data_IF_216834679108
#
_entry.id   IF_216834679108
#
_cell.length_a   1.000
_cell.length_b   1.000
_cell.length_c   1.000
_cell.angle_alpha   90.00
_cell.angle_beta   90.00
_cell.angle_gamma   90.00
#
_symmetry.space_group_name_H-M   'P 1'
#
loop_
_entity.id
_entity.type
_entity.pdbx_description
1 polymer ?
#
# COMPACT_ATOMS: atom_id res chain seq x y z
N UNK A 1 -12.26 -2.67 22.96
CA UNK A 1 -13.18 -2.32 23.50
C UNK A 1 -14.50 -2.99 22.64
N UNK A 2 -15.24 -3.77 23.08
CA UNK A 2 -16.14 -5.27 22.24
C UNK A 2 -16.95 -4.23 21.17
N UNK A 3 -16.67 -4.27 19.81
CA UNK A 3 -17.67 -3.44 18.99
C UNK A 3 -19.04 -4.05 18.87
N UNK A 4 -20.04 -2.73 18.96
CA UNK A 4 -21.25 -2.79 19.08
C UNK A 4 -22.08 -3.81 17.63
N UNK A 5 -22.73 -4.53 17.68
CA UNK A 5 -23.05 -5.06 16.65
C UNK A 5 -24.44 -4.38 16.37
N UNK A 6 -24.96 -3.79 16.86
CA UNK A 6 -25.94 -2.96 16.66
C UNK A 6 -25.82 -1.53 15.68
N UNK A 7 -24.64 -0.96 16.11
CA UNK A 7 -24.18 0.14 14.93
C UNK A 7 -22.94 -0.21 13.66
N UNK A 8 -22.52 -1.56 14.16
CA UNK A 8 -21.87 -1.80 13.23
C UNK A 8 -21.60 -3.18 13.09
N UNK A 9 -22.96 -3.82 12.08
CA UNK A 9 -23.41 -5.00 11.98
C UNK A 9 -22.32 -5.74 10.49
N UNK A 10 -21.37 -4.81 10.07
CA UNK A 10 -21.14 -5.33 8.85
C UNK A 10 -19.43 -5.38 9.00
N UNK A 11 -19.27 -5.85 10.79
CA UNK A 11 -17.65 -5.64 11.06
C UNK A 11 -17.26 -6.93 10.71
N UNK A 12 -17.78 -8.01 11.37
CA UNK A 12 -17.66 -9.43 11.25
C UNK A 12 -17.16 -9.74 9.76
N UNK A 13 -18.33 -9.45 8.90
CA UNK A 13 -17.73 -9.60 7.15
C UNK A 13 -16.57 -9.07 6.84
N UNK A 14 -16.59 -7.72 6.89
CA UNK A 14 -15.19 -6.79 7.13
C UNK A 14 -13.88 -7.39 7.73
N UNK A 15 -13.75 -8.35 8.48
CA UNK A 15 -12.65 -8.64 9.67
C UNK A 15 -12.28 -10.01 8.83
N UNK A 16 -13.66 -10.32 8.29
CA UNK A 16 -13.20 -11.58 7.14
C UNK A 16 -13.01 -11.70 5.60
N UNK A 17 -13.16 -10.21 5.17
CA UNK A 17 -12.73 -9.44 3.74
C UNK A 17 -11.12 -9.46 4.17
N UNK A 18 -10.97 -8.36 5.40
CA UNK A 18 -9.21 -8.45 4.91
C UNK A 18 -8.52 -9.64 5.57
N UNK A 19 -9.30 -10.72 6.39
CA UNK A 19 -8.03 -11.82 6.96
C UNK A 19 -8.32 -12.69 5.55
N UNK A 20 -8.83 -12.32 4.68
CA UNK A 20 -8.28 -13.55 3.14
C UNK A 20 -7.04 -12.61 2.55
N UNK A 21 -6.34 -11.71 2.57
CA UNK A 21 -5.75 -10.95 2.33
C UNK A 21 -4.46 -11.49 2.79
N UNK A 22 -3.32 -11.89 2.31
CA UNK A 22 -1.93 -12.09 2.73
C UNK A 22 -1.43 -10.93 3.32
N UNK A 23 -1.10 -9.99 2.47
CA UNK A 23 -0.58 -8.90 3.03
C UNK A 23 -1.49 -8.21 4.44
N UNK A 24 -2.60 -7.99 4.31
CA UNK A 24 -3.61 -7.54 5.17
C UNK A 24 -2.93 -8.02 6.70
N UNK A 25 -3.04 -9.56 6.11
CA UNK A 25 -2.56 -10.32 8.03
C UNK A 25 -1.05 -9.88 8.13
N UNK A 26 -0.23 -10.08 7.07
CA UNK A 26 1.14 -9.88 7.76
C UNK A 26 1.53 -8.45 8.25
N UNK A 27 0.57 -7.02 7.58
CA UNK A 27 0.64 -5.58 8.07
C UNK A 27 0.27 -5.89 10.06
N UNK A 28 -0.59 -7.14 10.15
CA UNK A 28 -1.77 -6.95 11.26
C UNK A 28 -3.19 -6.08 11.17
N UNK A 29 -3.39 -6.26 9.79
CA UNK A 29 -4.40 -4.87 9.99
C UNK A 29 -5.85 -5.76 10.95
N UNK A 30 -6.08 -4.66 11.38
CA UNK A 30 -7.56 -4.92 12.30
C UNK A 30 -8.61 -3.90 12.25
N UNK A 31 -9.70 -4.43 11.74
CA UNK A 31 -11.08 -4.02 11.71
C UNK A 31 -11.78 -3.64 12.56
N UNK A 32 -11.62 -2.52 13.01
CA UNK A 32 -12.49 -1.64 14.60
C UNK A 32 -14.24 -1.18 14.30
N UNK A 33 -14.14 -1.07 13.11
CA UNK A 33 -15.98 -0.76 13.29
C UNK A 33 -15.90 -0.86 11.47
N UNK A 34 -17.40 -1.73 10.80
CA UNK A 34 -17.73 -1.50 10.07
C UNK A 34 -19.29 -1.45 9.65
N UNK A 35 -19.67 -0.94 8.77
CA UNK A 35 -21.39 -0.61 8.34
C UNK A 35 -21.58 -0.12 7.17
N UNK A 36 -22.91 0.27 6.62
CA UNK A 36 -22.77 0.59 4.97
C UNK A 36 -22.71 1.94 4.86
N UNK A 37 -21.89 2.78 6.08
CA UNK A 37 -21.86 3.92 5.97
C UNK A 37 -20.39 4.41 5.71
N UNK A 38 -19.48 3.59 6.47
CA UNK A 38 -17.93 3.32 6.88
C UNK A 38 -17.98 2.37 7.28
N UNK A 39 -16.24 2.09 7.28
CA UNK A 39 -15.29 1.18 7.96
C UNK A 39 -14.15 1.79 8.14
N UNK A 40 -13.56 1.41 9.56
CA UNK A 40 -12.33 1.87 10.37
C UNK A 40 -11.50 0.44 10.32
N UNK A 41 -10.10 0.74 9.91
CA UNK A 41 -9.28 -0.29 10.22
C UNK A 41 -7.88 0.47 10.94
N UNK A 42 -7.34 -0.74 11.86
CA UNK A 42 -6.35 0.15 12.72
C UNK A 42 -4.95 -0.59 11.59
N UNK A 43 -3.94 -0.16 11.68
CA UNK A 43 -2.58 0.22 11.20
C UNK A 43 -1.97 -0.01 12.20
N UNK A 44 -1.07 -1.53 12.84
CA UNK A 44 -0.80 -1.02 14.37
C UNK A 44 1.23 -0.56 13.57
N UNK A 45 1.55 0.18 14.48
CA UNK A 45 2.98 0.73 14.11
C UNK A 45 3.94 -1.06 14.28
N UNK A 46 4.87 -0.44 13.33
CA UNK A 46 5.58 -1.59 13.28
C UNK A 46 7.40 -1.22 12.55
N UNK A 47 8.27 -1.36 12.96
CA UNK A 47 9.53 -1.08 12.73
C UNK A 47 10.28 -1.75 11.13
N UNK A 48 9.18 -2.41 10.87
CA UNK A 48 9.44 -2.84 9.50
C UNK A 48 8.92 -2.81 8.73
N UNK A 49 8.09 -1.31 8.80
CA UNK A 49 7.23 -0.97 8.22
C UNK A 49 8.32 0.89 7.89
N UNK A 50 8.79 0.94 8.34
CA UNK A 50 9.42 2.49 8.14
C UNK A 50 9.95 2.47 6.81
N UNK A 51 9.93 3.39 6.05
CA UNK A 51 10.10 3.92 4.94
C UNK A 51 11.23 5.24 4.97
N UNK A 52 11.32 5.95 6.32
CA UNK A 52 12.34 6.90 6.41
C UNK A 52 13.13 6.13 7.62
N UNK A 53 14.19 5.92 7.67
CA UNK A 53 14.92 5.39 8.94
C UNK A 53 15.29 6.03 9.41
N UNK A 54 15.75 7.34 9.45
CA UNK A 54 16.61 8.68 10.07
C UNK A 54 15.29 9.13 11.32
N UNK A 55 13.78 9.04 11.01
CA UNK A 55 13.17 9.78 11.41
C UNK A 55 12.10 8.23 11.99
N UNK A 56 12.01 7.26 11.66
CA UNK A 56 11.00 6.21 11.78
C UNK A 56 9.31 5.90 11.54
N UNK A 57 10.10 7.43 10.20
CA UNK A 57 8.40 7.69 9.65
C UNK A 57 8.01 6.09 8.75
N UNK A 58 6.94 5.72 9.20
CA UNK A 58 6.40 4.81 8.14
C UNK A 58 5.88 5.17 6.64
N UNK A 59 6.21 4.30 5.75
CA UNK A 59 6.70 4.37 4.46
C UNK A 59 5.44 4.80 3.78
N UNK A 60 5.17 5.90 3.01
CA UNK A 60 3.86 6.22 2.21
C UNK A 60 3.02 4.87 1.59
N UNK A 61 3.54 3.98 0.91
CA UNK A 61 3.22 2.63 0.04
C UNK A 61 2.38 2.09 1.20
N UNK A 62 2.58 1.77 2.72
CA UNK A 62 2.06 1.35 3.87
C UNK A 62 0.73 1.97 4.05
N UNK A 63 0.65 3.33 3.99
CA UNK A 63 -0.40 4.04 4.23
C UNK A 63 -1.63 3.72 3.26
N UNK A 64 -0.92 3.88 1.92
CA UNK A 64 -1.93 3.39 0.35
C UNK A 64 -2.28 2.48 0.65
N UNK A 65 -1.06 1.32 1.07
CA UNK A 65 -2.05 -0.24 1.44
C UNK A 65 -3.33 -0.32 2.45
N UNK A 66 -3.41 0.84 3.35
CA UNK A 66 -4.01 0.75 4.39
C UNK A 66 -5.49 1.07 3.70
N UNK A 67 -5.13 2.49 2.96
CA UNK A 67 -6.28 3.12 2.59
C UNK A 67 -7.23 2.53 1.30
N UNK A 68 -6.50 1.75 0.64
CA UNK A 68 -6.48 0.64 -0.45
C UNK A 68 -7.41 -0.41 0.11
N UNK A 69 -7.11 -1.17 0.70
CA UNK A 69 -8.16 -2.04 1.93
C UNK A 69 -9.07 -1.55 2.50
N UNK A 70 -9.20 -0.08 3.15
CA UNK A 70 -10.02 0.35 4.03
C UNK A 70 -11.05 1.01 2.51
N UNK A 71 -10.71 1.30 1.66
CA UNK A 71 -11.49 1.53 0.45
C UNK A 71 -12.73 0.19 0.02
N UNK A 72 -12.05 -0.52 -0.70
CA UNK A 72 -12.04 -1.98 -0.83
C UNK A 72 -13.12 -2.64 -0.31
N UNK A 73 -12.63 -2.71 0.95
CA UNK A 73 -13.58 -3.44 2.51
C UNK A 73 -15.18 -2.44 2.16
N UNK A 74 -14.91 -0.85 2.51
CA UNK A 74 -16.16 -0.13 2.22
C UNK A 74 -17.09 -0.39 1.35
N UNK A 75 -16.51 -1.04 0.09
CA UNK A 75 -17.13 -1.49 -1.31
C UNK A 75 -18.11 -2.96 -0.98
N UNK A 76 -17.53 -3.54 -0.26
CA UNK A 76 -17.84 -4.87 -0.08
C UNK A 76 -18.99 -4.75 1.14
N UNK A 77 -18.86 -3.54 1.95
CA UNK A 77 -19.80 -3.52 2.92
C UNK A 77 -21.11 -2.36 2.25
N UNK A 78 -20.91 -1.89 1.51
CA UNK A 78 -21.97 -1.41 0.79
C UNK A 78 -22.67 -2.31 -0.18
N UNK A 79 -21.95 -3.31 -0.89
CA UNK A 79 -22.58 -4.32 -1.58
C UNK A 79 -23.21 -5.20 -1.06
N UNK A 80 -22.87 -5.48 -0.06
CA UNK A 80 -23.43 -6.66 1.19
C UNK A 80 -24.59 -6.18 1.61
N UNK A 81 -24.66 -4.80 1.72
CA UNK A 81 -26.02 -3.76 2.35
C UNK A 81 -27.20 -3.77 1.35
N UNK A 82 -26.69 -3.69 0.05
CA UNK A 82 -27.55 -2.65 -0.79
C UNK A 82 -28.38 -3.97 -1.52
N UNK A 83 -27.29 -5.24 -2.04
CA UNK A 83 -27.52 -6.18 -2.73
C UNK A 83 -27.76 -7.60 -2.37
N UNK A 84 -27.31 -7.52 -1.29
CA UNK A 84 -27.00 -8.91 -0.42
C UNK A 84 -26.28 -10.09 -1.10
N UNK A 85 -25.14 -9.45 -1.61
CA UNK A 85 -24.48 -9.94 -2.31
C UNK A 85 -23.14 -9.65 -2.41
N UNK A 86 -22.20 -10.86 -2.57
CA UNK A 86 -20.09 -10.14 -2.51
C UNK A 86 -19.98 -10.60 -4.04
N UNK A 87 -19.53 -9.48 -4.51
CA UNK A 87 -19.01 -8.87 -5.79
C UNK A 87 -17.21 -9.04 -5.68
N UNK A 88 -16.82 -9.21 -6.83
CA UNK A 88 -14.95 -9.35 -6.45
C UNK A 88 -15.16 -7.27 -7.25
N UNK A 89 -14.37 -6.52 -6.08
CA UNK A 89 -14.00 -5.22 -6.28
C UNK A 89 -12.73 -4.97 -6.46
N UNK A 90 -12.16 -4.94 -7.85
CA UNK A 90 -11.34 -4.75 -8.12
C UNK A 90 -10.80 -3.04 -8.30
N UNK A 91 -9.53 -2.48 -7.40
CA UNK A 91 -9.09 -1.16 -7.91
C UNK A 91 -8.73 -0.69 -8.85
N UNK A 92 -9.65 0.42 -9.75
CA UNK A 92 -9.21 0.98 -10.81
C UNK A 92 -8.12 1.94 -10.43
N UNK A 93 -8.53 2.80 -9.88
CA UNK A 93 -7.52 4.02 -9.45
C UNK A 93 -7.66 4.18 -8.05
N UNK A 94 -6.62 4.73 -7.34
CA UNK A 94 -6.55 5.55 -6.52
C UNK A 94 -5.15 6.55 -6.29
N UNK A 95 -5.89 7.60 -5.57
CA UNK A 95 -4.90 8.99 -5.74
C UNK A 95 -4.77 9.20 -3.74
N UNK A 96 -3.48 8.90 -3.51
CA UNK A 96 -3.56 9.83 -2.29
C UNK A 96 -2.77 10.74 -1.72
N UNK A 97 -3.09 11.75 -0.99
CA UNK A 97 -2.72 12.86 -0.81
C UNK A 97 -2.03 12.99 0.26
N UNK A 98 -0.73 13.72 1.02
CA UNK A 98 -0.32 13.48 1.92
C UNK A 98 -0.22 14.58 2.66
N UNK A 99 -0.43 14.74 3.52
CA UNK A 99 -0.69 16.16 4.64
C UNK A 99 0.54 16.37 5.84
N UNK A 100 0.98 15.21 5.73
CA UNK A 100 1.98 15.49 6.90
C UNK A 100 2.37 13.99 6.97
N UNK A 101 3.88 13.40 7.37
CA UNK A 101 4.06 12.08 8.49
C UNK A 101 3.15 11.57 9.08
N UNK A 102 2.74 9.72 9.14
CA UNK A 102 2.26 9.38 10.55
C UNK A 102 3.89 9.55 11.91
N UNK A 103 3.22 9.97 13.05
CA UNK A 103 4.41 9.90 14.16
C UNK A 103 4.48 8.60 14.96
N UNK A 104 5.87 8.26 15.14
CA UNK A 104 6.45 6.99 15.42
C UNK A 104 5.94 6.22 16.64
N UNK A 105 5.58 5.17 16.85
CA UNK A 105 5.46 4.03 17.62
C UNK A 105 3.82 4.83 18.26
N UNK A 106 2.89 4.74 17.20
CA UNK A 106 1.74 5.12 17.04
C UNK A 106 0.90 4.07 15.70
N UNK A 107 -0.42 3.56 16.06
CA UNK A 107 -0.90 2.90 15.26
C UNK A 107 -1.98 3.81 14.17
N UNK A 108 -1.50 3.65 13.12
CA UNK A 108 -2.64 4.39 11.72
C UNK A 108 -4.05 3.92 11.70
N UNK A 109 -5.12 4.53 12.02
CA UNK A 109 -6.44 4.01 11.48
C UNK A 109 -6.81 4.81 9.87
N UNK A 110 -7.44 4.19 9.14
CA UNK A 110 -8.16 4.26 7.88
C UNK A 110 -9.28 4.14 8.12
N UNK A 111 -9.95 5.48 7.73
CA UNK A 111 -11.43 5.36 7.86
C UNK A 111 -12.04 5.45 6.21
N UNK A 112 -12.70 4.74 5.74
CA UNK A 112 -13.36 5.02 4.06
C UNK A 112 -14.93 4.56 4.52
N UNK A 113 -15.19 5.55 3.07
CA UNK A 113 -16.25 4.82 2.51
C UNK A 113 -16.86 5.01 1.47
N UNK A 114 -18.41 4.28 1.14
CA UNK A 114 -18.30 4.30 -0.25
C UNK A 114 -19.34 5.21 -0.41
N UNK A 115 -18.93 6.31 -1.04
CA UNK A 115 -20.12 7.84 -1.03
C UNK A 115 -20.86 7.19 -2.07
N UNK A 116 -20.83 6.35 -3.18
CA UNK A 116 -21.65 6.48 -4.70
C UNK A 116 -21.32 4.94 -5.01
N UNK A 117 -22.21 4.30 -5.25
CA UNK A 117 -22.10 2.72 -5.84
C UNK A 117 -23.63 2.79 -6.93
N UNK A 118 -22.44 3.13 -8.08
CA UNK A 118 -22.85 2.40 -9.42
C UNK A 118 -23.65 1.32 -9.62
N UNK A 119 -23.81 0.69 -11.33
CA UNK A 119 -23.49 -0.64 -11.66
C UNK A 119 -22.59 -1.22 -11.73
N UNK A 120 -21.91 -0.55 -12.31
CA UNK A 120 -20.67 -0.87 -12.57
C UNK A 120 -19.25 -0.48 -11.87
N UNK A 121 -19.73 0.96 -11.02
CA UNK A 121 -18.07 1.63 -10.06
C UNK A 121 -18.66 1.63 -9.18
N UNK A 122 -17.89 1.57 -8.28
CA UNK A 122 -18.33 1.95 -6.70
C UNK A 122 -16.63 3.32 -6.68
N UNK A 123 -17.19 4.35 -5.80
CA UNK A 123 -16.51 5.49 -5.76
C UNK A 123 -16.11 5.90 -4.29
N UNK A 124 -14.97 5.62 -3.57
CA UNK A 124 -14.76 5.80 -1.87
C UNK A 124 -13.86 6.61 -2.08
N UNK A 125 -13.88 7.35 -0.62
CA UNK A 125 -13.36 8.20 -0.37
C UNK A 125 -12.67 7.95 1.54
N UNK A 126 -11.10 7.87 1.52
CA UNK A 126 -10.88 7.43 2.75
C UNK A 126 -9.49 8.31 3.52
N UNK A 127 -9.65 8.52 4.85
CA UNK A 127 -8.65 9.07 5.41
C UNK A 127 -7.60 8.32 6.49
N UNK A 128 -6.61 8.18 6.23
CA UNK A 128 -5.65 7.83 7.30
C UNK A 128 -5.13 8.90 8.54
N UNK A 129 -5.62 8.66 9.43
CA UNK A 129 -4.87 9.46 10.58
C UNK A 129 -4.40 8.28 12.08
N UNK A 130 -4.32 9.46 13.02
CA UNK A 130 -3.58 9.15 14.63
C UNK A 130 -4.34 9.38 15.47
N UNK A 131 -4.51 10.72 16.20
CA UNK A 131 -4.72 11.02 17.13
C UNK A 131 -6.73 11.71 16.87
N UNK A 132 -6.82 12.41 15.65
CA UNK A 132 -8.10 12.45 15.47
C UNK A 132 -8.13 13.10 13.64
N UNK A 133 -9.49 12.75 13.20
CA UNK A 133 -9.55 12.37 11.86
C UNK A 133 -9.62 14.36 11.23
N UNK A 134 -9.17 15.19 12.38
CA UNK A 134 -9.30 16.88 11.42
C UNK A 134 -7.84 17.04 11.34
N UNK A 135 -6.40 16.12 11.87
CA UNK A 135 -5.41 15.87 11.72
C UNK A 135 -5.20 15.02 10.56
N UNK A 136 -5.07 14.89 9.48
CA UNK A 136 -4.79 13.62 8.29
C UNK A 136 -3.38 13.45 8.46
N UNK A 137 -3.03 12.37 8.59
CA UNK A 137 -2.17 12.05 7.44
C UNK A 137 -2.07 12.11 5.90
N UNK A 138 -3.11 11.37 5.72
CA UNK A 138 -3.02 11.48 4.39
C UNK A 138 -4.84 11.52 3.73
N UNK A 139 -5.15 11.69 2.95
CA UNK A 139 -6.56 11.60 2.03
C UNK A 139 -6.49 10.49 0.75
N UNK A 140 -7.66 9.87 0.75
CA UNK A 140 -7.18 9.46 -0.88
C UNK A 140 -9.10 9.04 -1.08
N UNK A 141 -8.90 9.01 -2.12
CA UNK A 141 -10.20 8.92 -3.38
C UNK A 141 -9.71 7.84 -4.27
N UNK A 142 -10.67 6.72 -4.79
CA UNK A 142 -10.83 5.80 -5.49
C UNK A 142 -11.48 5.13 -6.12
N UNK A 143 -11.33 4.32 -7.60
CA UNK A 143 -12.87 3.67 -8.10
C UNK A 143 -12.77 2.61 -7.94
N UNK A 144 -13.18 1.77 -7.98
CA UNK A 144 -13.52 0.00 -7.79
C UNK A 144 -14.47 -0.79 -8.85
N UNK A 145 -13.91 -1.08 -9.73
CA UNK A 145 -15.01 -2.14 -10.37
C UNK A 145 -15.76 -2.72 -9.95
N UNK A 146 -16.69 -2.97 -10.07
CA UNK A 146 -18.08 -3.82 -9.82
C UNK A 146 -18.15 -5.16 -10.69
N UNK A 147 -17.98 -6.55 -10.55
CA UNK A 147 -17.62 -7.50 -11.24
C UNK A 147 -18.78 -8.30 -10.62
N UNK A 148 -19.78 -8.74 -11.61
CA UNK A 148 -21.04 -9.53 -11.51
C UNK A 148 -20.75 -10.89 -10.14
N UNK A 149 -21.04 -11.22 -9.41
CA UNK A 149 -21.65 -11.86 -8.40
C UNK A 149 -21.29 -13.50 -8.82
N UNK A 150 -21.21 -13.72 -10.02
CA UNK A 150 -21.17 -15.27 -10.99
C UNK A 150 -20.09 -15.43 -10.87
N UNK A 151 -18.93 -14.34 -11.38
CA UNK A 151 -17.46 -14.38 -11.46
C UNK A 151 -16.80 -14.39 -9.51
N UNK A 152 -17.36 -14.29 -8.67
CA UNK A 152 -17.16 -14.91 -7.34
C UNK A 152 -16.83 -16.32 -7.40
N UNK A 153 -15.48 -16.69 -7.74
CA UNK A 153 -15.58 -18.43 -7.32
C UNK A 153 -16.03 -18.57 -5.99
N UNK A 154 -16.48 -19.53 -5.67
CA UNK A 154 -17.45 -20.52 -4.46
C UNK A 154 -16.54 -20.61 -3.53
N UNK A 155 -15.17 -20.69 -3.48
CA UNK A 155 -14.35 -20.94 -2.72
C UNK A 155 -14.02 -19.44 -1.89
N UNK A 156 -13.78 -18.49 -2.68
CA UNK A 156 -13.77 -17.12 -2.18
C UNK A 156 -15.28 -16.69 -1.27
N UNK A 157 -16.50 -16.80 -1.69
CA UNK A 157 -17.81 -17.39 -1.19
C UNK A 157 -17.63 -17.65 0.55
N UNK A 158 -17.32 -18.76 0.22
CA UNK A 158 -17.24 -19.78 1.43
C UNK A 158 -16.51 -18.73 2.73
N UNK A 159 -15.44 -18.44 1.71
CA UNK A 159 -14.36 -18.42 2.88
C UNK A 159 -14.72 -16.24 3.22
N UNK A 160 -16.02 -15.91 2.42
CA UNK A 160 -15.99 -14.38 3.41
C UNK A 160 -17.03 -15.11 3.99
N UNK A 161 -18.17 -15.92 3.87
CA UNK A 161 -19.34 -16.23 4.63
C UNK A 161 -18.56 -17.32 5.91
N UNK A 162 -18.09 -18.26 5.77
CA UNK A 162 -17.79 -19.31 6.67
C UNK A 162 -16.82 -18.92 8.07
N UNK A 163 -16.89 -19.04 9.10
CA UNK A 163 -15.60 -18.35 9.99
C UNK A 163 -14.52 -19.33 10.02
N UNK A 164 -13.21 -18.90 10.04
CA UNK A 164 -12.23 -19.96 10.04
C UNK A 164 -11.03 -20.47 8.60
N UNK A 165 -11.94 -19.89 7.81
CA UNK A 165 -11.08 -20.23 6.33
C UNK A 165 -10.86 -19.51 5.42
N UNK A 166 -8.94 -20.01 5.98
CA UNK A 166 -8.11 -18.38 5.39
C UNK A 166 -7.42 -19.23 3.42
N UNK A 167 -7.91 -18.76 2.75
CA UNK A 167 -7.70 -19.02 1.26
C UNK A 167 -6.20 -18.77 0.92
N UNK A 168 -5.34 -17.55 0.95
CA UNK A 168 -4.08 -17.47 0.48
C UNK A 168 -3.29 -18.38 1.59
N UNK A 169 -1.85 -17.93 1.26
CA UNK A 169 -0.73 -18.49 2.45
C UNK A 169 -0.56 -18.21 4.03
N UNK A 170 0.25 -19.30 4.59
CA UNK A 170 0.00 -18.82 6.26
C UNK A 170 1.37 -17.69 6.21
N UNK A 171 1.11 -16.55 6.76
CA UNK A 171 2.10 -15.47 7.09
C UNK A 171 1.88 -15.27 8.13
N UNK A 172 3.23 -15.10 8.82
CA UNK A 172 3.26 -14.43 10.38
C UNK A 172 2.90 -12.84 10.84
N UNK A 173 1.85 -12.64 11.12
CA UNK A 173 1.45 -11.39 10.97
C UNK A 173 2.64 -10.39 11.75
N UNK A 174 2.95 -9.18 11.51
CA UNK A 174 3.96 -8.73 12.45
C UNK A 174 2.73 -8.32 13.99
N UNK A 175 4.22 -8.61 15.17
CA UNK A 175 3.59 -8.24 16.22
C UNK A 175 3.39 -6.86 16.32
N UNK A 176 2.37 -6.03 17.52
CA UNK A 176 2.40 -5.07 17.94
C UNK A 176 4.09 -4.49 18.82
N UNK A 177 4.81 -3.59 17.86
CA UNK A 177 5.47 -3.23 18.97
C UNK A 177 5.53 -2.39 20.23
N UNK A 178 5.45 -2.86 21.35
CA UNK A 178 4.52 -2.65 22.86
C UNK A 178 6.24 -1.72 23.47
N UNK A 179 7.54 -2.10 22.82
CA UNK A 179 8.48 -1.49 23.20
C UNK A 179 8.80 -0.16 23.12
N UNK A 180 8.91 0.44 23.82
CA UNK A 180 9.53 2.04 24.28
C UNK A 180 10.99 2.06 23.43
N UNK A 181 11.39 2.75 22.71
CA UNK A 181 12.68 3.12 21.69
C UNK A 181 13.70 2.55 23.53
N UNK A 182 14.30 1.98 23.40
CA UNK A 182 15.79 2.13 23.93
C UNK A 182 16.65 2.67 22.93
N UNK A 183 17.48 3.73 23.86
CA UNK A 183 18.08 5.03 23.27
C UNK A 183 19.19 4.55 22.42
N UNK A 184 18.39 3.64 21.13
CA UNK A 184 19.53 3.84 19.92
C UNK A 184 18.90 4.80 18.95
N UNK A 185 19.68 6.22 19.22
CA UNK A 185 19.20 6.80 18.18
C UNK A 185 19.85 6.43 16.60
N UNK A 186 19.52 5.93 15.61
CA UNK A 186 19.98 5.58 14.78
C UNK A 186 21.03 6.21 14.01
N UNK A 187 22.16 6.34 13.64
CA UNK A 187 23.45 7.24 13.78
C UNK A 187 22.43 7.62 11.88
N UNK A 188 22.49 8.66 12.10
CA UNK A 188 21.74 9.34 11.02
C UNK A 188 23.09 9.13 9.42
N UNK A 189 21.66 7.86 8.62
CA UNK A 189 22.66 7.76 7.67
C UNK A 189 22.67 8.68 6.23
N UNK A 190 24.21 8.53 6.23
CA UNK A 190 24.94 9.50 5.20
C UNK A 190 24.35 9.27 3.74
N UNK A 191 23.14 8.92 3.86
CA UNK A 191 22.63 9.05 1.95
C UNK A 191 23.03 9.42 1.07
N UNK A 192 23.71 10.37 1.00
CA UNK A 192 24.64 10.59 -0.11
C UNK A 192 25.69 10.23 -0.05
N UNK A 193 26.42 9.55 0.76
CA UNK A 193 27.74 8.71 0.86
C UNK A 193 27.32 7.11 0.23
N UNK A 194 26.07 6.44 0.78
CA UNK A 194 25.70 5.85 0.38
C UNK A 194 25.42 5.65 -1.13
N UNK A 195 24.44 5.95 -1.63
CA UNK A 195 23.92 6.57 -3.06
C UNK A 195 25.32 6.95 -3.81
N UNK A 196 26.64 7.58 -3.45
CA UNK A 196 27.44 7.63 -4.17
C UNK A 196 28.30 6.13 -4.49
N UNK A 197 28.78 5.45 -3.17
CA UNK A 197 28.66 3.92 -3.23
C UNK A 197 28.12 3.62 -4.42
N UNK A 198 26.61 2.87 -3.95
CA UNK A 198 26.25 2.17 -4.49
C UNK A 198 25.94 2.49 -6.55
N UNK A 199 26.06 3.98 -6.60
CA UNK A 199 25.89 3.95 -7.71
C UNK A 199 27.90 3.79 -8.77
N UNK A 200 28.31 4.42 -7.72
CA UNK A 200 30.07 3.27 -8.64
C UNK A 200 30.54 2.02 -8.43
N UNK A 201 29.13 1.22 -7.65
CA UNK A 201 29.21 -0.19 -7.32
C UNK A 201 28.40 -1.25 -8.10
N UNK A 202 27.96 -0.12 -8.47
CA UNK A 202 26.33 -0.60 -9.69
C UNK A 202 25.86 -1.81 -8.66
N UNK A 203 25.94 -1.56 -7.66
CA UNK A 203 24.77 -2.94 -6.43
C UNK A 203 24.24 -1.94 -5.14
N UNK A 204 22.92 -1.59 -5.36
CA UNK A 204 21.84 -0.68 -5.12
C UNK A 204 21.35 -1.56 -3.98
N UNK A 205 21.67 -2.82 -3.45
CA UNK A 205 21.18 -3.53 -2.53
C UNK A 205 21.67 -3.35 -0.82
N UNK A 206 22.66 -2.19 -0.83
CA UNK A 206 22.95 -1.76 0.53
C UNK A 206 22.09 -0.68 0.66
N UNK A 207 21.22 0.18 -0.70
CA UNK A 207 20.83 1.23 -0.18
C UNK A 207 19.06 0.23 0.30
N UNK A 208 18.67 -0.54 -0.29
CA UNK A 208 17.32 -1.12 0.15
C UNK A 208 17.62 -1.30 1.49
N UNK A 209 18.99 -2.25 1.60
CA UNK A 209 18.43 -2.67 2.54
C UNK A 209 18.70 -2.00 4.16
N UNK A 210 18.70 -0.61 3.88
CA UNK A 210 18.24 -0.20 4.83
C UNK A 210 17.08 0.80 5.27
N UNK A 211 16.26 0.30 4.24
CA UNK A 211 14.70 1.23 4.06
C UNK A 211 14.32 -0.51 4.51
N UNK A 212 13.67 -0.73 5.67
CA UNK A 212 12.79 -1.63 6.24
C UNK A 212 11.76 -2.24 5.39
N UNK A 213 11.24 -1.08 5.17
CA UNK A 213 9.60 -1.22 4.02
C UNK A 213 10.32 -2.09 3.03
N UNK A 214 11.42 -1.38 1.70
CA UNK A 214 11.89 -2.13 0.60
C UNK A 214 12.41 -3.56 1.04
N UNK A 215 13.08 -3.53 2.06
CA UNK A 215 13.04 -5.24 2.72
C UNK A 215 11.99 -6.22 2.77
N UNK A 216 10.58 -5.54 3.46
CA UNK A 216 9.28 -6.04 3.69
C UNK A 216 8.65 -6.61 3.21
N UNK A 217 8.88 -5.68 1.46
CA UNK A 217 7.93 -6.33 0.45
C UNK A 217 9.43 -7.14 -0.80
N UNK A 218 10.16 -6.95 -0.13
CA UNK A 218 11.37 -7.67 -0.78
C UNK A 218 11.60 -7.04 -2.37
N UNK A 219 11.92 -5.47 -2.50
CA UNK A 219 12.00 -4.41 -3.66
C UNK A 219 13.75 -5.13 -3.90
N UNK A 220 13.92 -5.16 -5.17
CA UNK A 220 15.32 -4.78 -5.71
C UNK A 220 15.37 -4.12 -6.82
N UNK A 221 16.77 -3.63 -6.73
CA UNK A 221 17.31 -2.44 -8.20
C UNK A 221 18.19 -2.97 -8.71
N UNK A 222 18.19 -3.00 -10.05
CA UNK A 222 19.20 -3.07 -10.94
C UNK A 222 19.73 -2.16 -12.03
N UNK A 223 20.87 -1.65 -12.36
CA UNK A 223 20.48 -0.65 -13.51
C UNK A 223 22.12 -0.92 -14.70
N UNK A 224 21.12 -0.89 -15.81
CA UNK A 224 21.36 -1.15 -17.57
C UNK A 224 21.70 0.19 -18.04
N UNK A 225 23.03 0.55 -17.91
CA UNK A 225 23.54 1.95 -18.47
C UNK A 225 22.94 3.12 -17.49
N UNK A 226 22.50 3.48 -17.83
CA UNK A 226 21.96 4.85 -17.29
C UNK A 226 20.04 5.00 -17.10
N UNK A 227 19.33 3.49 -17.28
CA UNK A 227 18.27 3.26 -16.75
C UNK A 227 18.19 2.21 -15.57
N UNK A 228 18.02 2.59 -14.91
CA UNK A 228 17.55 2.38 -13.41
C UNK A 228 16.37 1.02 -13.46
N UNK A 229 15.55 0.10 -13.58
CA UNK A 229 14.84 -1.13 -13.67
C UNK A 229 14.90 -1.68 -12.00
N UNK A 230 13.65 -1.78 -11.48
CA UNK A 230 13.28 -2.28 -10.27
C UNK A 230 12.42 -3.57 -10.05
N UNK A 231 12.65 -4.08 -9.13
CA UNK A 231 11.76 -5.64 -9.24
C UNK A 231 11.44 -6.07 -7.71
N UNK A 232 9.95 -5.69 -8.14
CA UNK A 232 9.23 -6.67 -6.89
C UNK A 232 9.09 -8.43 -7.02
N UNK A 233 9.86 -8.88 -6.56
CA UNK A 233 10.07 -10.49 -7.04
C UNK A 233 8.30 -11.17 -6.55
N UNK A 234 8.37 -12.10 -7.46
CA UNK A 234 6.79 -12.54 -6.56
C UNK A 234 6.97 -13.49 -5.17
N UNK A 235 6.09 -13.09 -4.52
CA UNK A 235 6.33 -13.42 -3.25
C UNK A 235 5.04 -13.60 -2.39
N UNK A 236 4.80 -14.71 -1.97
CA UNK A 236 3.90 -15.44 -1.74
C UNK A 236 2.57 -14.09 -0.31
N UNK A 237 3.85 -13.57 0.33
CA UNK A 237 3.44 -12.57 1.41
C UNK A 237 2.99 -11.36 0.78
N UNK A 238 3.33 -11.11 -0.16
CA UNK A 238 2.43 -10.04 -1.16
C UNK A 238 1.07 -10.33 -1.99
N UNK A 239 0.57 -11.54 -2.01
CA UNK A 239 -0.75 -11.72 -2.36
C UNK A 239 -1.69 -10.81 -1.83
N UNK A 240 -2.42 -10.00 -2.35
CA UNK A 240 -3.64 -9.66 -2.01
C UNK A 240 -4.77 -10.28 -2.25
N UNK A 241 -5.24 -11.00 -3.69
CA UNK A 241 -6.48 -12.05 -4.15
C UNK A 241 -6.30 -12.85 -4.31
N UNK A 242 -5.89 -14.38 -3.29
CA UNK A 242 -5.50 -16.24 -3.25
C UNK A 242 -6.54 -16.90 -4.38
N UNK A 243 -7.35 -16.35 -4.59
CA UNK A 243 -8.10 -16.88 -5.99
C UNK A 243 -7.40 -16.86 -7.26
N UNK A 244 -6.76 -15.74 -7.45
CA UNK A 244 -6.31 -15.17 -9.03
C UNK A 244 -5.00 -15.03 -8.67
N UNK A 245 -4.67 -15.44 -7.76
CA UNK A 245 -3.11 -15.24 -7.11
C UNK A 245 -2.28 -14.05 -7.40
N UNK A 246 -2.68 -12.90 -6.83
CA UNK A 246 -2.66 -11.72 -7.42
C UNK A 246 -1.88 -10.87 -6.63
N UNK A 247 -1.17 -10.24 -6.53
CA UNK A 247 -0.35 -9.20 -5.54
C UNK A 247 -1.53 -8.10 -5.57
N UNK A 248 -1.46 -7.75 -3.99
CA UNK A 248 -2.09 -6.53 -3.50
C UNK A 248 -2.29 -5.24 -4.12
N UNK A 249 -3.34 -4.65 -4.73
CA UNK A 249 -3.01 -3.31 -4.94
C UNK A 249 -1.99 -2.01 -4.34
N UNK A 250 -2.14 -2.00 -3.20
CA UNK A 250 -1.49 -1.33 -2.03
C UNK A 250 0.34 -1.53 -2.18
N UNK A 251 0.52 -2.98 -2.59
CA UNK A 251 1.76 -3.62 -2.46
C UNK A 251 2.29 -3.02 -3.88
N UNK A 252 2.04 -3.47 -4.66
CA UNK A 252 1.86 -2.39 -6.34
C UNK A 252 2.31 -0.76 -5.88
N UNK A 253 1.50 -0.59 -5.56
CA UNK A 253 1.59 1.15 -5.24
C UNK A 253 2.89 1.35 -4.55
N UNK A 254 2.79 0.69 -3.44
CA UNK A 254 4.28 1.01 -2.45
C UNK A 254 5.76 0.59 -3.12
N UNK A 255 5.43 -0.44 -4.18
CA UNK A 255 6.58 -0.77 -4.84
C UNK A 255 6.94 0.16 -5.66
N UNK A 256 6.08 1.43 -6.78
CA UNK A 256 5.93 1.84 -7.22
C UNK A 256 6.95 3.14 -6.48
N UNK A 257 6.10 3.82 -5.32
CA UNK A 257 6.51 4.87 -4.55
C UNK A 257 8.00 5.03 -4.35
N UNK A 258 8.23 3.72 -3.85
CA UNK A 258 9.62 3.32 -3.47
C UNK A 258 10.73 3.60 -4.22
N UNK A 259 9.99 3.02 -6.08
CA UNK A 259 11.06 3.21 -6.94
C UNK A 259 11.34 4.41 -7.21
N UNK A 260 10.38 5.11 -7.24
CA UNK A 260 10.43 7.00 -7.33
C UNK A 260 11.83 7.61 -6.93
N UNK A 261 11.07 7.06 -5.32
CA UNK A 261 12.21 8.03 -4.18
C UNK A 261 13.63 6.86 -4.40
N UNK A 262 13.85 6.09 -4.64
CA UNK A 262 15.30 5.01 -4.65
C UNK A 262 16.00 5.87 -6.21
N UNK A 263 15.24 6.33 -7.31
CA UNK A 263 15.54 6.84 -8.67
C UNK A 263 15.97 8.55 -8.33
N UNK A 264 14.99 8.72 -7.57
CA UNK A 264 15.03 10.67 -7.24
C UNK A 264 16.67 10.37 -6.21
N UNK A 265 16.86 9.62 -5.40
CA UNK A 265 17.96 9.46 -4.35
C UNK A 265 19.53 9.06 -5.68
N UNK A 266 19.35 8.53 -6.62
CA UNK A 266 20.39 7.95 -7.34
C UNK A 266 20.71 9.53 -8.24
N UNK A 267 19.64 9.55 -8.99
CA UNK A 267 19.63 10.55 -9.98
C UNK A 267 19.45 12.00 -9.48
N UNK A 268 19.71 12.42 -8.62
CA UNK A 268 19.90 13.70 -7.83
C UNK A 268 20.70 13.54 -7.07
N UNK A 269 21.43 12.73 -6.52
CA UNK A 269 22.18 12.30 -5.50
C UNK A 269 21.99 13.66 -4.25
N UNK A 270 20.36 13.46 -3.76
CA UNK A 270 20.20 13.92 -2.68
C UNK A 270 20.79 13.35 -1.21
N UNK A 271 20.97 14.49 -0.21
CA UNK A 271 21.91 14.54 0.87
C UNK A 271 20.54 13.46 1.86
N UNK A 272 19.33 13.52 1.22
CA UNK A 272 17.73 13.39 2.33
C UNK A 272 17.35 12.42 1.21
N UNK A 273 16.18 11.57 2.41
CA UNK A 273 14.99 10.84 1.59
C UNK A 273 14.30 12.00 0.78
N UNK A 274 13.50 11.85 -0.44
CA UNK A 274 12.17 12.27 -1.12
C UNK A 274 11.69 12.76 -0.49
N UNK A 275 10.69 13.43 0.03
CA UNK A 275 9.28 13.12 0.76
C UNK A 275 8.30 13.44 -0.16
N UNK A 276 7.28 12.29 -0.51
CA UNK A 276 6.05 12.07 -1.02
C UNK A 276 5.43 13.02 -0.68
N UNK A 277 4.50 13.75 -1.51
CA UNK A 277 3.76 14.58 -1.36
C UNK A 277 2.41 14.34 -1.49
N UNK A 278 1.89 13.75 -2.73
CA UNK A 278 0.92 12.53 -3.07
C UNK A 278 1.64 11.59 -4.79
N UNK A 279 0.60 10.47 -4.39
CA UNK A 279 0.84 9.66 -4.98
C UNK A 279 -0.40 9.06 -5.85
N UNK A 280 -0.63 8.83 -6.64
CA UNK A 280 -1.86 8.62 -7.85
C UNK A 280 -1.44 7.23 -8.69
N UNK A 281 -2.31 6.29 -8.64
CA UNK A 281 -1.87 5.15 -9.39
C UNK A 281 -3.32 4.93 -10.42
N UNK A 282 -3.06 4.52 -11.80
CA UNK A 282 -4.04 3.53 -12.10
C UNK A 282 -3.76 2.33 -12.60
N UNK A 283 -4.93 1.23 -12.07
CA UNK A 283 -4.34 -0.26 -12.30
C UNK A 283 -5.05 -0.50 -13.80
N UNK A 284 -4.39 -0.82 -14.64
CA UNK A 284 -4.70 -1.12 -15.98
C UNK A 284 -4.59 -3.12 -16.08
N UNK A 285 -4.52 -3.71 -15.03
CA UNK A 285 -4.78 -5.04 -15.00
C UNK A 285 -4.13 -5.69 -13.54
N UNK A 286 -4.62 -6.88 -13.99
CA UNK A 286 -3.71 -7.51 -12.64
C UNK A 286 -2.85 -7.88 -12.52
N UNK A 287 -2.03 -7.54 -11.27
CA UNK A 287 -0.54 -8.01 -11.11
C UNK A 287 -0.38 -9.14 -10.60
N UNK A 288 0.17 -10.14 -11.43
CA UNK A 288 -0.52 -11.71 -10.99
C UNK A 288 1.44 -12.32 -10.40
N UNK A 289 1.10 -13.38 -8.93
CA UNK A 289 1.96 -13.33 -8.55
C UNK A 289 2.97 -14.17 -9.92
N UNK A 290 3.66 -13.06 -9.74
CA UNK A 290 5.17 -13.31 -10.65
C UNK A 290 5.83 -12.17 -10.74
N UNK A 291 7.13 -11.81 -11.00
CA UNK A 291 8.25 -11.10 -10.86
C UNK A 291 7.09 -9.52 -11.38
N UNK A 292 7.59 -8.66 -10.57
CA UNK A 292 7.15 -7.49 -11.05
C UNK A 292 7.80 -5.93 -11.03
N UNK A 293 7.83 -5.13 -12.52
CA UNK A 293 8.78 -4.49 -12.39
C UNK A 293 8.77 -3.27 -12.34
N UNK A 294 9.11 -2.27 -12.70
CA UNK A 294 9.23 -0.96 -12.47
C UNK A 294 10.20 -0.11 -12.83
N UNK A 295 9.93 0.61 -13.92
CA UNK A 295 11.04 2.00 -14.92
C UNK A 295 10.39 3.49 -14.02
N UNK A 296 10.89 4.22 -13.91
CA UNK A 296 10.55 5.46 -13.09
C UNK A 296 11.52 6.70 -14.48
N UNK A 297 10.40 7.70 -14.63
CA UNK A 297 11.00 8.77 -15.78
C UNK A 297 10.62 10.18 -14.80
N UNK A 298 11.46 10.91 -14.49
CA UNK A 298 11.69 12.22 -13.61
C UNK A 298 11.24 13.22 -14.38
N UNK A 299 10.46 13.72 -14.38
CA UNK A 299 9.83 15.04 -15.17
C UNK A 299 10.11 16.37 -13.91
N UNK A 300 11.06 16.89 -14.35
CA UNK A 300 11.32 18.05 -13.24
C UNK A 300 10.88 19.34 -13.03
N UNK A 301 10.31 19.97 -12.30
CA UNK A 301 9.25 20.90 -12.00
C UNK A 301 9.57 21.55 -10.84
N UNK A 302 10.74 22.70 -11.05
CA UNK A 302 11.74 23.86 -10.25
C UNK A 302 12.00 23.03 -9.22
N UNK A 303 12.64 23.68 -8.70
CA UNK A 303 13.95 24.27 -7.50
C UNK A 303 13.45 22.52 -6.40
N UNK A 304 12.15 22.72 -5.67
CA UNK A 304 12.00 22.16 -4.65
C UNK A 304 10.96 20.95 -4.79
N UNK A 305 10.76 20.64 -6.15
CA UNK A 305 9.33 19.51 -6.04
C UNK A 305 10.16 18.93 -7.63
N UNK A 306 9.81 17.44 -7.50
CA UNK A 306 10.15 16.46 -8.44
C UNK A 306 8.92 15.76 -9.00
N UNK A 307 8.52 15.47 -9.93
CA UNK A 307 7.22 14.96 -10.58
C UNK A 307 8.06 13.62 -11.32
N UNK A 308 7.65 12.26 -10.83
CA UNK A 308 7.79 10.91 -11.49
C UNK A 308 6.79 10.31 -12.14
N UNK A 309 7.00 9.78 -13.33
CA UNK A 309 5.77 9.10 -13.78
C UNK A 309 6.71 7.42 -13.54
N UNK A 310 5.99 6.74 -13.07
CA UNK A 310 6.44 5.41 -13.07
C UNK A 310 5.20 4.19 -13.60
N UNK A 311 6.09 3.76 -14.37
CA UNK A 311 5.38 2.31 -15.16
C UNK A 311 5.50 0.86 -14.54
N UNK A 312 4.15 0.17 -14.32
CA UNK A 312 4.66 -1.04 -13.80
C UNK A 312 4.14 -2.10 -14.49
N UNK A 313 5.33 -3.65 -15.09
CA UNK A 313 4.94 -4.38 -15.47
C UNK A 313 5.59 -6.15 -15.42
N UNK A 314 4.88 -6.79 -15.99
CA UNK A 314 5.47 -7.63 -15.94
C UNK A 314 6.30 -8.89 -16.89
N UNK A 315 5.60 -9.04 -17.80
CA UNK A 315 6.35 -9.47 -18.88
C UNK A 315 6.78 -8.88 -19.74
N UNK A 316 6.03 -8.03 -20.43
CA UNK A 316 6.07 -6.57 -21.46
C UNK A 316 6.25 -5.43 -21.08
N UNK A 317 6.95 -4.58 -21.57
CA UNK A 317 6.96 -2.90 -21.07
C UNK A 317 6.00 -2.29 -21.64
N UNK A 318 5.60 -2.96 -22.87
CA UNK A 318 4.09 -2.58 -23.53
C UNK A 318 3.01 -2.59 -23.42
N UNK A 319 2.91 -3.88 -22.39
CA UNK A 319 1.61 -4.25 -21.51
C UNK A 319 2.00 -4.29 -20.19
N UNK A 320 2.03 -2.49 -19.51
CA UNK A 320 1.60 -1.96 -17.77
C UNK A 320 0.64 -2.83 -17.07
N UNK A 321 0.87 -3.31 -15.91
CA UNK A 321 0.18 -3.65 -15.17
C UNK A 321 -0.77 -2.44 -14.47
N UNK A 322 0.11 -0.95 -14.41
CA UNK A 322 -0.18 0.18 -13.73
C UNK A 322 0.41 1.06 -14.14
N UNK A 323 0.52 2.85 -14.08
CA UNK A 323 0.82 3.46 -14.32
C UNK A 323 0.67 4.19 -13.23
N UNK A 324 1.84 5.23 -12.47
CA UNK A 324 1.14 6.10 -11.31
C UNK A 324 2.20 7.23 -11.53
N UNK A 325 1.65 8.23 -11.04
CA UNK A 325 2.46 9.77 -10.97
C UNK A 325 2.29 10.10 -9.23
N UNK A 326 3.57 10.78 -9.27
CA UNK A 326 3.86 11.11 -7.74
C UNK A 326 4.82 12.20 -7.73
N UNK A 327 4.37 13.02 -6.75
CA UNK A 327 5.16 13.89 -6.99
C UNK A 327 6.00 14.37 -5.50
N UNK A 328 7.71 14.56 -5.39
CA UNK A 328 7.85 14.72 -4.26
C UNK A 328 9.06 16.33 -3.81
N UNK A 329 8.73 16.33 -2.40
CA UNK A 329 9.83 17.81 -2.08
C UNK A 329 10.80 17.01 -2.11
N UNK A 330 11.89 17.91 -2.85
CA UNK A 330 13.65 17.90 -2.77
C UNK A 330 13.99 18.81 -2.06
N UNK A 331 15.11 18.68 -1.13
CA UNK A 331 15.70 19.64 -0.60
C UNK A 331 16.65 21.09 -1.57
#
# INVERSE_FOLDING_TARGET
MKVNPEFFPLTELASRFVNQLAQCRRLGLSVLEASEHHVLIELPYSRALIGYPDTGVIHGGVITTLMDTACGCAVVCAIQQQFGSLEISPTLDLRVDYMRPAEPNKSVYGFAECYRLSSNIAFTRAIAYQDSIDKPIAHAVGAFMRISPEMVGEKFRQALLEPGHVLGPQVQSLQAESQKPGDGAAAALDVKQIVRQVTELNDFSPLLEQVPYARFIGMEASRFGDELVFRLPAKDTNIGNPVVPAIHGGVIAGFMEMSAIVQLMVFMQTSRVPKVVDFSIDYLRAGYHKDTFAECRITRQGRRVANVNINCWQTNRKQLVSTARAHFLID
#
